data_IF_501057965844
#
_entry.id   IF_501057965844
#
_cell.length_a   1.000
_cell.length_b   1.000
_cell.length_c   1.000
_cell.angle_alpha   90.00
_cell.angle_beta   90.00
_cell.angle_gamma   90.00
#
_symmetry.space_group_name_H-M   'P 1'
#
loop_
_entity.id
_entity.type
_entity.pdbx_description
1 polymer ?
#
# COMPACT_ATOMS: atom_id res chain seq x y z
N UNK A 1 -3.57 6.39 11.30
CA UNK A 1 -1.95 7.08 12.21
C UNK A 1 -0.89 7.35 12.02
N UNK A 2 -0.82 9.00 13.16
CA UNK A 2 0.54 9.50 12.67
C UNK A 2 1.79 8.07 12.82
N UNK A 3 2.61 7.59 12.46
CA UNK A 3 2.94 6.72 12.99
C UNK A 3 4.37 7.37 13.38
N UNK A 4 4.71 7.12 14.58
CA UNK A 4 5.57 7.64 15.58
C UNK A 4 7.00 6.42 15.93
N UNK A 5 8.09 6.43 15.26
CA UNK A 5 9.20 5.66 15.18
C UNK A 5 9.07 4.79 15.89
N UNK A 6 8.91 3.61 14.74
CA UNK A 6 9.63 2.39 14.73
C UNK A 6 9.85 2.03 13.25
N UNK A 7 10.60 1.98 12.44
CA UNK A 7 11.39 2.57 11.37
C UNK A 7 11.09 0.66 10.59
N UNK A 8 10.88 -0.39 11.19
CA UNK A 8 10.57 -1.39 10.53
C UNK A 8 9.05 -1.79 10.32
N UNK A 9 8.72 -3.20 9.75
CA UNK A 9 7.48 -3.60 9.84
C UNK A 9 7.46 -4.06 11.40
N UNK A 10 6.45 -3.68 12.31
CA UNK A 10 6.56 -4.72 13.54
C UNK A 10 5.14 -5.30 13.72
N UNK A 11 5.43 -6.78 13.88
CA UNK A 11 4.04 -7.92 14.30
C UNK A 11 2.92 -7.02 14.68
N UNK A 12 2.85 -5.80 15.67
CA UNK A 12 1.41 -5.18 15.54
C UNK A 12 1.10 -3.86 14.43
N UNK A 13 1.75 -3.97 13.60
CA UNK A 13 1.40 -3.45 12.33
C UNK A 13 0.88 -4.65 11.41
N UNK A 14 1.37 -5.79 11.16
CA UNK A 14 0.91 -7.06 10.79
C UNK A 14 -0.21 -7.25 10.90
N UNK A 15 -0.62 -7.76 12.43
CA UNK A 15 -1.72 -7.48 13.08
C UNK A 15 -2.65 -7.02 12.61
N UNK A 16 -2.32 -5.51 12.82
CA UNK A 16 -3.43 -4.25 12.69
C UNK A 16 -4.27 -4.26 11.22
N UNK A 17 -2.91 -4.66 10.03
CA UNK A 17 -3.29 -4.73 8.82
C UNK A 17 -4.16 -5.44 8.49
N UNK A 18 -4.06 -6.68 9.38
CA UNK A 18 -4.56 -8.23 8.88
C UNK A 18 -6.22 -7.92 8.97
N UNK A 19 -6.68 -7.03 9.61
CA UNK A 19 -8.40 -6.91 9.96
C UNK A 19 -8.87 -6.54 8.72
N UNK A 20 -8.17 -5.19 7.51
CA UNK A 20 -8.77 -4.59 6.64
C UNK A 20 -8.19 -5.40 5.51
N UNK A 21 -7.64 -6.27 5.47
CA UNK A 21 -7.22 -6.55 4.15
C UNK A 21 -8.26 -7.22 2.95
N UNK A 22 -8.94 -7.91 3.94
CA UNK A 22 -10.25 -8.56 3.00
C UNK A 22 -11.26 -7.81 2.98
N UNK A 23 -11.12 -6.23 3.21
CA UNK A 23 -12.58 -5.18 3.05
C UNK A 23 -12.17 -4.46 2.05
N UNK A 24 -13.01 -4.81 0.91
CA UNK A 24 -12.73 -3.75 0.04
C UNK A 24 -12.76 -2.70 -0.14
N UNK A 25 -13.55 -2.02 0.64
CA UNK A 25 -13.74 -0.34 0.95
C UNK A 25 -12.43 0.42 1.77
N UNK A 26 -10.79 -0.89 1.87
CA UNK A 26 -10.17 -0.17 2.76
C UNK A 26 -9.12 0.61 1.77
N UNK A 27 -8.66 1.80 1.86
CA UNK A 27 -7.62 2.75 1.46
C UNK A 27 -6.30 2.63 2.27
N UNK A 28 -5.20 2.33 1.37
CA UNK A 28 -3.88 2.35 2.05
C UNK A 28 -3.07 3.92 1.19
N UNK A 29 -2.64 4.33 2.13
CA UNK A 29 -1.96 5.75 1.95
C UNK A 29 -0.25 5.16 2.06
N UNK A 30 0.48 5.56 1.00
CA UNK A 30 1.92 5.14 1.17
C UNK A 30 3.11 6.19 0.37
N UNK A 31 3.93 6.53 0.84
CA UNK A 31 5.03 8.07 1.08
C UNK A 31 5.88 7.66 -0.36
N UNK A 32 5.67 8.04 -1.57
CA UNK A 32 6.12 7.90 -2.99
C UNK A 32 6.15 6.26 -3.38
N UNK A 33 5.54 6.12 -4.32
CA UNK A 33 5.84 4.20 -5.15
C UNK A 33 6.97 4.17 -4.99
N UNK A 34 7.94 4.99 -5.21
CA UNK A 34 9.83 5.00 -5.51
C UNK A 34 10.20 4.85 -4.46
N UNK A 35 9.67 5.15 -3.09
CA UNK A 35 10.58 4.94 -1.71
C UNK A 35 10.80 3.64 -1.49
N UNK A 36 11.88 2.93 -2.60
CA UNK A 36 12.99 2.13 -1.57
C UNK A 36 13.23 2.57 -0.02
N UNK A 37 12.27 3.40 0.33
CA UNK A 37 13.14 3.60 2.22
C UNK A 37 12.02 2.43 3.17
N UNK A 38 10.93 2.35 2.27
CA UNK A 38 9.95 1.22 2.96
C UNK A 38 9.95 0.17 2.64
N UNK A 39 10.48 -1.13 2.79
CA UNK A 39 10.82 -2.54 2.50
C UNK A 39 9.90 -3.01 3.25
N UNK A 40 8.49 -2.64 3.53
CA UNK A 40 7.37 -3.44 3.72
C UNK A 40 6.34 -3.63 2.82
N UNK A 41 6.70 -3.05 1.35
CA UNK A 41 6.25 -3.92 0.10
C UNK A 41 6.26 -5.12 0.18
N UNK A 42 7.21 -5.82 0.75
CA UNK A 42 7.16 -7.39 1.09
C UNK A 42 6.24 -7.46 1.60
N UNK A 43 6.13 -7.55 2.61
CA UNK A 43 5.37 -7.91 4.15
C UNK A 43 3.98 -7.57 3.81
N UNK A 44 3.95 -6.20 3.69
CA UNK A 44 2.19 -5.88 2.88
C UNK A 44 1.46 -6.91 1.96
N UNK A 45 2.85 -6.93 0.77
CA UNK A 45 2.55 -8.06 -0.67
C UNK A 45 2.44 -10.10 0.20
N UNK A 46 3.14 -9.95 1.06
CA UNK A 46 2.91 -11.16 1.87
C UNK A 46 1.41 -11.82 2.59
N UNK A 47 1.00 -10.16 3.34
CA UNK A 47 -0.11 -10.57 3.70
C UNK A 47 -1.36 -10.64 2.92
N UNK A 48 -1.51 -10.32 1.57
CA UNK A 48 -2.93 -9.97 1.19
C UNK A 48 -2.66 -11.18 -0.17
N UNK A 49 -1.86 -11.31 -0.64
CA UNK A 49 -1.16 -12.56 -1.77
C UNK A 49 -2.13 -13.98 -1.21
N UNK A 50 -2.28 -14.31 -0.02
CA UNK A 50 -2.63 -15.58 -0.32
C UNK A 50 -4.27 -15.54 -0.23
N UNK A 51 -5.11 -14.28 0.02
CA UNK A 51 -6.22 -14.19 -0.60
C UNK A 51 -6.66 -13.85 -1.72
N UNK A 52 -5.52 -14.01 -2.50
CA UNK A 52 -5.35 -13.56 -4.38
C UNK A 52 -5.97 -12.32 -4.70
N UNK A 53 -5.21 -11.20 -3.72
CA UNK A 53 -5.51 -9.69 -4.19
C UNK A 53 -4.14 -9.22 -4.46
N UNK A 54 -4.47 -8.03 -5.42
CA UNK A 54 -3.56 -7.13 -5.60
C UNK A 54 -3.93 -5.66 -5.24
N UNK A 55 -3.11 -4.61 -5.57
CA UNK A 55 -3.08 -3.50 -5.69
C UNK A 55 -3.67 -3.02 -6.38
N UNK A 56 -4.88 -1.65 -6.79
CA UNK A 56 -4.74 -1.05 -7.51
C UNK A 56 -5.06 0.33 -6.91
N UNK A 57 -3.82 1.29 -8.44
CA UNK A 57 -3.96 2.65 -8.31
C UNK A 57 -4.99 3.31 -8.20
N UNK A 58 -5.75 3.88 -7.07
CA UNK A 58 -6.70 4.72 -7.12
C UNK A 58 -6.35 6.55 -7.44
N UNK A 59 -5.20 6.96 -6.70
CA UNK A 59 -4.69 8.27 -7.61
C UNK A 59 -3.42 8.69 -6.52
N UNK A 60 -2.36 9.15 -7.38
CA UNK A 60 -1.60 9.77 -6.93
C UNK A 60 -1.07 11.02 -6.79
N UNK A 61 -0.28 11.36 -5.60
CA UNK A 61 -0.66 13.04 -5.09
C UNK A 61 0.74 12.93 -5.68
N UNK A 62 1.45 14.36 -6.23
CA UNK A 62 2.71 14.98 -6.60
C UNK A 62 2.66 16.22 -6.22
N UNK A 63 4.15 16.55 -5.81
CA UNK A 63 4.92 17.90 -5.82
C UNK A 63 4.78 18.82 -6.95
N UNK A 64 4.47 20.05 -6.87
CA UNK A 64 4.79 20.63 -7.64
C UNK A 64 5.68 20.62 -8.54
N UNK A 65 6.95 19.92 -8.47
CA UNK A 65 8.39 19.70 -9.33
C UNK A 65 7.61 18.17 -10.33
N UNK A 66 6.05 17.92 -10.11
CA UNK A 66 6.55 16.07 -10.57
C UNK A 66 6.46 15.20 -9.62
N UNK A 67 7.21 15.35 -8.94
CA UNK A 67 8.15 14.12 -8.29
C UNK A 67 6.74 13.80 -7.36
N UNK A 68 6.58 12.55 -7.17
CA UNK A 68 5.16 11.83 -6.39
C UNK A 68 5.51 11.63 -5.29
N UNK A 69 4.60 12.17 -4.22
CA UNK A 69 4.78 12.52 -2.93
C UNK A 69 3.99 11.44 -2.10
N UNK A 70 2.31 11.08 -2.65
CA UNK A 70 1.68 9.39 -2.07
C UNK A 70 1.09 9.16 -3.03
N UNK A 71 0.61 7.95 -2.66
CA UNK A 71 -0.07 7.02 -3.68
C UNK A 71 -1.11 6.27 -2.78
N UNK A 72 -2.26 6.56 -3.32
CA UNK A 72 -3.37 5.78 -2.98
C UNK A 72 -4.00 4.44 -3.43
N UNK A 73 -3.37 2.91 -2.84
CA UNK A 73 -3.82 2.22 -3.10
C UNK A 73 -5.11 1.18 -2.60
N UNK A 74 -5.81 0.44 -3.20
CA UNK A 74 -7.24 -0.17 -2.70
C UNK A 74 -6.85 -1.63 -3.15
N UNK A 75 -7.23 -2.42 -2.20
CA UNK A 75 -6.69 -4.18 -2.76
C UNK A 75 -7.91 -4.62 -3.27
N UNK A 76 -7.83 -5.38 -5.01
CA UNK A 76 -8.96 -5.81 -5.18
C UNK A 76 -8.15 -7.33 -6.25
N UNK A 77 -9.29 -7.79 -6.92
CA UNK A 77 -9.04 -9.13 -7.03
C UNK A 77 -7.73 -9.38 -8.36
N UNK A 78 -6.88 -10.38 -7.87
CA UNK A 78 -6.27 -10.73 -9.12
C UNK A 78 -6.64 -10.46 -10.27
N UNK A 79 -5.99 -9.91 -11.16
CA UNK A 79 -6.28 -9.58 -12.18
C UNK A 79 -6.98 -8.17 -13.09
N UNK A 80 -8.19 -8.02 -11.57
CA UNK A 80 -9.04 -6.90 -11.90
C UNK A 80 -8.33 -5.32 -11.52
N UNK A 81 -6.56 -4.83 -11.26
CA UNK A 81 -6.37 -3.56 -11.17
C UNK A 81 -5.90 -3.45 -12.32
N UNK A 82 -6.64 -1.66 -11.74
CA UNK A 82 -6.46 -0.60 -12.70
C UNK A 82 -5.34 0.16 -12.70
N UNK A 83 -3.85 -0.37 -12.72
CA UNK A 83 -2.66 0.52 -13.12
C UNK A 83 -2.41 0.93 -14.24
N UNK A 84 -2.92 2.58 -14.28
CA UNK A 84 -1.95 3.31 -15.81
C UNK A 84 -0.62 2.69 -15.92
N UNK A 85 -0.31 2.39 -17.33
CA UNK A 85 1.24 1.92 -17.91
C UNK A 85 1.90 3.30 -17.05
N UNK A 86 3.18 2.90 -16.78
CA UNK A 86 4.50 4.15 -16.23
C UNK A 86 4.82 4.44 -17.33
#
# INVERSE_FOLDING_TARGET
EVFGYAWQSDVQLTVRLNNFITQPEALYLWRAPDEIIFDRSADFKALYRPHNLEETIEEAFYERSGRPLLGVTRLVDAGTANNPPQ
#
